data_IF_193484578040
#
_entry.id   IF_193484578040
#
_cell.length_a   1.000
_cell.length_b   1.000
_cell.length_c   1.000
_cell.angle_alpha   90.00
_cell.angle_beta   90.00
_cell.angle_gamma   90.00
#
_symmetry.space_group_name_H-M   'P 1'
#
loop_
_entity.id
_entity.type
_entity.pdbx_description
1 polymer ?
#
# COMPACT_ATOMS: atom_id res chain seq x y z
N UNK A 1 -30.93 -7.72 -11.11
CA UNK A 1 -31.14 -6.59 -10.45
C UNK A 1 -31.72 -6.76 -9.03
N UNK A 2 -32.55 -7.51 -8.36
CA UNK A 2 -32.31 -7.94 -6.95
C UNK A 2 -31.61 -7.36 -6.09
N UNK A 3 -30.38 -8.17 -6.62
CA UNK A 3 -28.69 -7.46 -5.97
C UNK A 3 -28.80 -6.48 -5.70
N UNK A 4 -28.64 -5.64 -7.00
CA UNK A 4 -28.33 -4.55 -7.05
C UNK A 4 -29.54 -3.61 -5.70
N UNK A 5 -30.55 -3.96 -5.90
CA UNK A 5 -31.49 -3.08 -5.40
C UNK A 5 -31.14 -3.68 -3.77
N UNK A 6 -30.77 -4.43 -3.66
CA UNK A 6 -30.36 -4.89 -2.35
C UNK A 6 -29.13 -3.90 -1.50
N UNK A 7 -27.66 -3.79 -2.59
CA UNK A 7 -26.92 -3.19 -2.50
C UNK A 7 -26.91 -1.73 -2.33
N UNK A 8 -28.59 -0.98 -3.16
CA UNK A 8 -28.80 0.26 -3.16
C UNK A 8 -29.22 0.43 -1.63
N UNK A 9 -30.19 -0.40 -1.13
CA UNK A 9 -30.91 0.03 0.60
C UNK A 9 -29.94 -0.30 1.51
N UNK A 10 -28.49 -0.67 0.96
CA UNK A 10 -26.99 -0.54 2.13
C UNK A 10 -26.31 0.53 1.65
N UNK A 11 -26.75 1.22 0.86
CA UNK A 11 -26.03 2.55 0.45
C UNK A 11 -25.74 3.68 2.19
N UNK A 12 -24.85 3.78 2.35
CA UNK A 12 -25.00 4.86 3.69
C UNK A 12 -25.07 3.90 4.89
N UNK A 13 -25.04 3.14 4.98
CA UNK A 13 -24.86 1.92 6.25
C UNK A 13 -23.46 1.09 5.88
N UNK A 14 -23.83 0.08 4.61
CA UNK A 14 -22.43 -0.38 4.86
C UNK A 14 -21.88 -0.80 3.39
N UNK A 15 -22.21 0.12 2.64
CA UNK A 15 -22.25 0.09 1.08
C UNK A 15 -21.90 1.53 0.89
N UNK A 16 -20.91 1.74 -0.02
CA UNK A 16 -20.91 3.64 -0.64
C UNK A 16 -21.42 3.23 -2.16
N UNK A 17 -21.93 4.64 -2.59
CA UNK A 17 -22.58 5.08 -3.59
C UNK A 17 -21.70 4.61 -4.94
N UNK A 18 -20.61 4.65 -5.35
CA UNK A 18 -19.73 4.15 -5.84
C UNK A 18 -19.36 2.76 -6.08
N UNK A 19 -20.14 1.92 -4.63
CA UNK A 19 -20.07 0.30 -4.97
C UNK A 19 -21.22 -0.13 -6.01
N UNK A 20 -22.64 0.48 -5.50
CA UNK A 20 -23.48 0.33 -6.38
C UNK A 20 -23.50 0.98 -7.68
N UNK A 21 -22.81 2.40 -7.56
CA UNK A 21 -22.60 2.60 -9.67
C UNK A 21 -22.12 1.48 -10.21
N UNK A 22 -21.28 0.80 -9.24
CA UNK A 22 -20.26 -0.29 -10.39
C UNK A 22 -20.88 -1.36 -10.41
N UNK A 23 -21.73 -1.67 -9.78
CA UNK A 23 -22.59 -3.14 -9.91
C UNK A 23 -23.49 -2.69 -10.97
N UNK A 24 -24.25 -1.30 -10.87
CA UNK A 24 -25.48 -0.75 -12.24
C UNK A 24 -24.64 -0.84 -13.35
N UNK A 25 -23.68 -0.31 -13.59
CA UNK A 25 -22.80 -0.14 -14.85
C UNK A 25 -22.62 -1.67 -15.34
N UNK A 26 -22.21 -2.71 -14.54
CA UNK A 26 -22.05 -4.15 -14.89
C UNK A 26 -23.17 -4.85 -15.04
N UNK A 27 -24.45 -4.56 -14.75
CA UNK A 27 -25.40 -5.16 -15.15
C UNK A 27 -25.82 -4.42 -16.47
N UNK A 28 -25.60 -3.05 -16.88
CA UNK A 28 -26.09 -2.90 -17.99
C UNK A 28 -24.65 -3.55 -18.70
N UNK A 29 -23.72 -3.42 -18.74
CA UNK A 29 -22.43 -3.88 -19.52
C UNK A 29 -23.42 -5.86 -19.41
N UNK A 30 -23.66 -6.53 -18.84
CA UNK A 30 -24.74 -7.84 -19.46
C UNK A 30 -25.44 -7.58 -19.59
N UNK A 31 -26.55 -6.90 -19.77
CA UNK A 31 -27.98 -6.81 -20.51
C UNK A 31 -27.71 -6.24 -21.52
N UNK A 32 -26.30 -5.04 -22.09
CA UNK A 32 -25.81 -5.16 -23.46
C UNK A 32 -25.73 -6.34 -24.15
N UNK A 33 -24.69 -6.92 -23.59
CA UNK A 33 -24.07 -8.32 -23.98
C UNK A 33 -24.82 -9.24 -24.64
N UNK A 34 -26.10 -9.35 -24.20
CA UNK A 34 -27.25 -10.66 -23.97
C UNK A 34 -28.21 -10.13 -25.40
N UNK A 35 -28.18 -8.85 -25.09
CA UNK A 35 -29.35 -8.05 -26.45
C UNK A 35 -28.29 -7.85 -27.85
N UNK A 36 -27.15 -7.69 -27.78
CA UNK A 36 -26.22 -7.72 -28.77
C UNK A 36 -26.07 -9.33 -29.05
N UNK A 37 -25.55 -10.19 -28.43
CA UNK A 37 -24.83 -11.06 -28.87
C UNK A 37 -26.09 -12.57 -28.95
N UNK A 38 -26.90 -12.65 -28.35
CA UNK A 38 -27.92 -13.43 -27.95
C UNK A 38 -29.19 -12.95 -28.90
N UNK A 39 -29.59 -11.39 -28.97
CA UNK A 39 -30.65 -11.10 -29.39
C UNK A 39 -31.79 -11.18 -28.85
N UNK A 40 -31.54 -11.25 -27.31
CA UNK A 40 -32.68 -11.52 -26.39
C UNK A 40 -32.90 -10.40 -25.44
N UNK A 41 -34.00 -10.48 -24.33
CA UNK A 41 -34.02 -9.53 -23.59
C UNK A 41 -33.31 -9.94 -21.98
N UNK A 42 -32.88 -11.39 -22.23
CA UNK A 42 -32.95 -11.78 -20.94
C UNK A 42 -32.69 -13.46 -20.77
N UNK A 43 -31.58 -13.94 -20.36
CA UNK A 43 -31.45 -15.39 -20.40
C UNK A 43 -31.34 -15.65 -19.07
N UNK A 44 -31.82 -17.43 -19.08
CA UNK A 44 -31.98 -18.13 -18.20
C UNK A 44 -30.55 -18.17 -17.29
N UNK A 45 -30.42 -18.48 -15.98
CA UNK A 45 -29.16 -18.14 -15.00
C UNK A 45 -28.33 -19.80 -15.57
N UNK A 46 -29.32 -21.22 -16.07
CA UNK A 46 -29.05 -22.49 -16.25
C UNK A 46 -28.63 -22.03 -17.59
N UNK A 47 -28.58 -21.08 -18.30
CA UNK A 47 -28.03 -20.87 -19.73
C UNK A 47 -26.54 -20.41 -19.59
N UNK A 48 -25.62 -19.99 -18.54
CA UNK A 48 -24.94 -19.74 -18.38
C UNK A 48 -23.64 -20.59 -18.14
N UNK A 49 -23.03 -20.49 -18.92
CA UNK A 49 -21.75 -21.97 -19.03
C UNK A 49 -20.59 -21.05 -19.36
N UNK A 50 -19.57 -21.84 -19.51
CA UNK A 50 -18.17 -21.69 -19.46
C UNK A 50 -17.92 -20.66 -20.98
N UNK A 51 -18.65 -21.12 -21.87
CA UNK A 51 -18.67 -20.40 -23.36
C UNK A 51 -19.34 -19.31 -22.80
N UNK A 52 -20.36 -18.61 -22.20
CA UNK A 52 -21.17 -17.54 -22.17
C UNK A 52 -19.99 -16.59 -21.36
N UNK A 53 -19.22 -17.45 -20.06
CA UNK A 53 -18.04 -16.63 -19.65
C UNK A 53 -17.10 -15.84 -20.93
N UNK A 54 -16.82 -16.80 -21.95
CA UNK A 54 -15.85 -16.17 -22.70
C UNK A 54 -16.13 -15.43 -23.65
N UNK A 55 -17.18 -15.38 -23.98
CA UNK A 55 -17.86 -14.53 -24.82
C UNK A 55 -18.05 -13.30 -24.30
N UNK A 56 -18.22 -13.32 -22.98
CA UNK A 56 -18.60 -12.30 -22.20
C UNK A 56 -17.28 -11.09 -22.17
N UNK A 57 -16.29 -12.20 -21.71
CA UNK A 57 -14.73 -11.23 -21.85
C UNK A 57 -14.32 -10.67 -23.19
N UNK A 58 -14.77 -11.82 -24.47
CA UNK A 58 -14.62 -11.32 -25.12
C UNK A 58 -15.56 -9.55 -25.82
N UNK A 59 -16.74 -10.14 -25.68
CA UNK A 59 -17.16 -8.52 -25.85
C UNK A 59 -16.54 -7.62 -24.91
N UNK A 60 -16.47 -7.74 -23.93
CA UNK A 60 -16.17 -6.25 -22.92
C UNK A 60 -14.86 -5.74 -23.49
N UNK A 61 -13.92 -6.88 -24.41
CA UNK A 61 -12.39 -6.29 -24.69
C UNK A 61 -12.43 -5.42 -25.66
N UNK A 62 -13.58 -6.10 -26.38
CA UNK A 62 -13.53 -5.67 -27.97
C UNK A 62 -14.65 -4.46 -28.10
N UNK A 63 -16.13 -5.30 -28.29
CA UNK A 63 -16.93 -4.34 -28.31
C UNK A 63 -17.23 -2.73 -27.42
N UNK A 64 -16.66 -3.42 -25.99
CA UNK A 64 -16.57 -2.53 -24.72
C UNK A 64 -15.25 -1.83 -24.52
N UNK A 65 -14.02 -2.00 -25.34
CA UNK A 65 -12.59 -1.60 -25.39
C UNK A 65 -12.19 -1.37 -23.82
N UNK A 66 -12.51 -2.47 -23.26
CA UNK A 66 -11.93 -2.63 -21.47
C UNK A 66 -10.99 -3.12 -21.61
N UNK A 67 -9.64 -2.79 -21.00
CA UNK A 67 -8.14 -3.50 -20.69
C UNK A 67 -8.68 -4.39 -19.63
N UNK A 68 -7.60 -5.46 -19.61
CA UNK A 68 -7.75 -6.50 -19.38
C UNK A 68 -7.85 -6.86 -17.57
N UNK A 69 -7.99 -5.72 -16.65
CA UNK A 69 -7.80 -5.40 -15.47
C UNK A 69 -9.82 -4.83 -15.12
N UNK A 70 -9.82 -4.09 -16.65
CA UNK A 70 -11.57 -3.77 -16.21
C UNK A 70 -12.33 -4.55 -16.38
N UNK A 71 -11.70 -5.57 -17.51
CA UNK A 71 -12.76 -6.99 -17.99
C UNK A 71 -12.79 -7.88 -16.78
N UNK A 72 -11.94 -7.90 -16.11
CA UNK A 72 -11.17 -8.60 -14.50
C UNK A 72 -12.56 -8.16 -13.59
N UNK A 73 -12.15 -7.08 -13.35
CA UNK A 73 -13.33 -6.42 -12.30
C UNK A 73 -14.75 -6.85 -13.03
N UNK A 74 -15.37 -6.69 -14.11
CA UNK A 74 -17.00 -6.84 -14.44
C UNK A 74 -16.80 -8.76 -14.21
N UNK A 75 -16.02 -9.60 -14.65
CA UNK A 75 -15.92 -11.20 -13.88
C UNK A 75 -16.23 -10.77 -12.95
N UNK A 76 -15.53 -10.58 -12.02
CA UNK A 76 -15.80 -10.81 -10.40
C UNK A 76 -17.06 -10.33 -9.95
N UNK A 77 -17.77 -9.07 -10.53
CA UNK A 77 -19.02 -8.60 -9.52
C UNK A 77 -19.86 -9.79 -10.39
N UNK A 78 -19.95 -10.13 -11.61
CA UNK A 78 -20.66 -11.10 -12.29
C UNK A 78 -20.68 -12.55 -11.35
N UNK A 79 -19.13 -12.89 -11.00
CA UNK A 79 -19.13 -14.49 -10.13
C UNK A 79 -20.04 -13.89 -8.83
N UNK A 80 -20.19 -12.78 -8.04
CA UNK A 80 -20.67 -12.90 -7.20
C UNK A 80 -21.79 -12.85 -7.33
N UNK A 81 -22.87 -12.89 -8.02
CA UNK A 81 -23.82 -13.13 -8.34
C UNK A 81 -24.54 -14.56 -9.22
N UNK A 82 -23.06 -15.18 -9.21
CA UNK A 82 -23.53 -16.50 -9.45
C UNK A 82 -23.13 -17.34 -8.13
N UNK A 83 -22.11 -16.70 -7.14
CA UNK A 83 -21.98 -17.28 -6.11
C UNK A 83 -23.46 -17.57 -5.49
N UNK A 84 -24.48 -16.03 -5.33
CA UNK A 84 -25.81 -15.79 -4.43
C UNK A 84 -26.49 -17.06 -5.87
N UNK A 85 -26.43 -17.12 -6.83
CA UNK A 85 -27.88 -18.20 -7.46
C UNK A 85 -27.26 -19.25 -6.75
N UNK A 86 -26.00 -19.95 -6.94
CA UNK A 86 -25.55 -21.06 -6.37
C UNK A 86 -25.76 -21.83 -4.82
N UNK A 87 -25.63 -21.02 -3.85
CA UNK A 87 -25.74 -20.77 -2.58
C UNK A 87 -27.48 -20.79 -2.18
N UNK A 88 -28.07 -19.98 -3.07
CA UNK A 88 -29.92 -20.21 -3.02
C UNK A 88 -30.10 -21.61 -3.77
N UNK A 89 -29.47 -22.47 -4.55
CA UNK A 89 -29.75 -23.48 -5.10
C UNK A 89 -30.75 -23.39 -6.51
N UNK A 90 -30.30 -21.96 -6.97
CA UNK A 90 -30.80 -21.51 -8.09
C UNK A 90 -30.35 -22.35 -9.64
N UNK A 91 -28.79 -22.36 -9.52
CA UNK A 91 -28.08 -23.51 -10.42
C UNK A 91 -26.93 -24.55 -9.67
N UNK A 92 -26.82 -25.49 -10.00
CA UNK A 92 -25.87 -26.33 -9.09
C UNK A 92 -24.80 -26.48 -10.12
N UNK A 93 -23.99 -25.91 -11.15
CA UNK A 93 -23.16 -25.75 -11.54
C UNK A 93 -22.78 -24.98 -11.39
N UNK A 94 -21.57 -24.58 -11.04
CA UNK A 94 -20.78 -23.49 -11.28
C UNK A 94 -19.94 -23.19 -12.19
N UNK A 95 -20.77 -21.95 -13.44
CA UNK A 95 -20.14 -22.21 -14.74
C UNK A 95 -18.19 -21.41 -14.46
N UNK A 96 -17.79 -20.33 -13.54
CA UNK A 96 -16.37 -20.03 -13.13
C UNK A 96 -15.48 -21.26 -12.40
N UNK A 97 -16.00 -22.68 -12.46
CA UNK A 97 -15.32 -23.34 -11.95
C UNK A 97 -13.90 -24.01 -12.24
N UNK A 98 -13.92 -23.34 -13.66
CA UNK A 98 -12.76 -23.93 -14.31
C UNK A 98 -12.09 -22.70 -15.20
N UNK A 99 -12.68 -21.29 -14.68
CA UNK A 99 -12.62 -19.68 -15.00
C UNK A 99 -11.77 -19.09 -14.34
N UNK A 100 -10.56 -18.81 -14.87
CA UNK A 100 -9.67 -18.12 -14.24
C UNK A 100 -9.77 -16.58 -14.31
N UNK A 101 -10.13 -16.04 -13.83
CA UNK A 101 -10.49 -14.40 -13.83
C UNK A 101 -8.94 -14.00 -14.01
N UNK A 102 -8.04 -13.39 -14.59
CA UNK A 102 -6.63 -12.77 -14.54
C UNK A 102 -6.72 -11.59 -14.61
N UNK A 103 -6.01 -11.33 -13.95
CA UNK A 103 -5.19 -9.54 -13.44
C UNK A 103 -3.88 -9.67 -13.55
N UNK A 104 -3.26 -8.25 -14.68
CA UNK A 104 -2.05 -8.10 -14.86
C UNK A 104 -2.01 -7.21 -13.85
N UNK A 105 -0.57 -7.68 -13.18
CA UNK A 105 0.30 -6.50 -12.61
C UNK A 105 0.20 -5.37 -12.97
N UNK A 106 -0.27 -4.17 -12.39
CA UNK A 106 0.14 -2.67 -12.50
C UNK A 106 0.94 -2.23 -12.02
N UNK A 107 2.37 -1.91 -12.46
CA UNK A 107 3.11 -0.83 -12.09
C UNK A 107 3.06 0.70 -11.94
N UNK A 108 2.25 0.97 -11.14
CA UNK A 108 2.38 2.45 -10.80
C UNK A 108 3.66 3.57 -10.28
N UNK A 109 4.73 2.68 -9.82
CA UNK A 109 5.89 3.63 -9.88
C UNK A 109 5.24 4.27 -8.67
N UNK A 110 6.87 4.92 -8.18
CA UNK A 110 6.52 5.92 -7.12
C UNK A 110 7.84 7.01 -7.38
N UNK A 111 7.78 8.10 -6.92
CA UNK A 111 8.90 9.04 -7.02
C UNK A 111 9.76 8.82 -5.85
N UNK A 112 11.26 9.10 -6.41
CA UNK A 112 12.33 9.52 -6.06
C UNK A 112 12.76 10.63 -5.11
N UNK A 113 13.60 10.56 -4.06
CA UNK A 113 13.64 11.47 -3.26
C UNK A 113 14.15 13.27 -4.02
N UNK A 114 14.78 12.61 -5.37
CA UNK A 114 15.09 14.19 -5.85
C UNK A 114 14.24 14.69 -6.93
N UNK A 115 12.55 13.56 -7.18
CA UNK A 115 11.70 14.41 -8.12
C UNK A 115 10.70 15.15 -6.75
N UNK A 116 10.72 14.31 -5.48
CA UNK A 116 10.36 15.27 -4.29
C UNK A 116 10.57 16.82 -4.00
N UNK A 117 12.00 16.48 -4.23
CA UNK A 117 12.53 18.10 -3.76
C UNK A 117 12.54 18.34 -4.94
N UNK A 118 12.17 18.85 -6.30
CA UNK A 118 12.14 18.96 -7.44
C UNK A 118 10.67 19.93 -7.28
N UNK A 119 9.63 19.00 -7.21
CA UNK A 119 8.29 19.44 -6.93
C UNK A 119 8.04 20.55 -5.25
N UNK A 120 8.79 20.56 -4.24
CA UNK A 120 8.64 20.88 -3.24
C UNK A 120 9.76 22.71 -3.65
N UNK A 121 10.97 22.46 -4.50
CA UNK A 121 11.46 23.75 -4.71
C UNK A 121 10.82 24.48 -5.47
N UNK A 122 9.78 23.86 -6.71
CA UNK A 122 9.56 24.41 -7.80
C UNK A 122 8.47 25.81 -7.34
N UNK A 123 8.24 27.18 -7.72
CA UNK A 123 7.58 27.92 -7.29
C UNK A 123 6.65 28.30 -8.43
N UNK A 124 5.30 27.87 -8.09
CA UNK A 124 4.10 27.90 -8.74
C UNK A 124 3.57 29.55 -9.09
N UNK A 125 3.33 29.68 -10.48
CA UNK A 125 2.69 31.02 -10.45
C UNK A 125 1.25 31.61 -10.12
N UNK A 126 0.59 30.28 -9.47
CA UNK A 126 -1.39 30.12 -9.21
C UNK A 126 -0.98 29.28 -7.76
N UNK A 127 -1.59 30.07 -6.89
CA UNK A 127 -1.71 29.59 -5.26
C UNK A 127 -2.29 28.43 -5.86
N UNK A 128 -3.60 27.92 -6.65
CA UNK A 128 -3.98 26.67 -6.78
C UNK A 128 -2.84 25.80 -6.73
N UNK A 129 -1.81 25.79 -7.65
CA UNK A 129 -0.95 25.07 -7.74
C UNK A 129 -0.27 24.76 -6.57
N UNK A 130 0.58 25.65 -6.02
CA UNK A 130 0.93 25.76 -4.63
C UNK A 130 0.26 25.34 -3.50
N UNK A 131 -0.99 25.26 -3.09
CA UNK A 131 -2.29 24.45 -2.27
C UNK A 131 -2.01 22.71 -2.83
N UNK A 132 -2.41 22.55 -4.23
CA UNK A 132 -2.20 20.82 -4.95
C UNK A 132 -1.04 20.42 -3.93
N UNK A 133 0.38 20.84 -4.65
CA UNK A 133 1.43 20.72 -4.25
C UNK A 133 1.86 20.42 -2.72
N UNK A 134 1.31 21.12 -1.97
CA UNK A 134 1.69 21.55 -0.68
C UNK A 134 0.71 19.85 -0.29
N UNK A 135 -0.51 19.85 -0.88
CA UNK A 135 -1.42 18.49 0.04
C UNK A 135 -0.88 17.40 -0.70
N UNK A 136 -0.13 17.22 -2.04
CA UNK A 136 0.40 15.77 -2.02
C UNK A 136 1.58 15.61 -1.90
N UNK A 137 1.99 16.59 -1.18
CA UNK A 137 4.59 16.59 -0.30
C UNK A 137 3.67 15.92 0.84
N UNK A 138 2.42 16.11 1.73
CA UNK A 138 2.01 16.37 3.09
C UNK A 138 1.41 14.88 3.19
N UNK A 139 1.11 14.06 1.40
CA UNK A 139 0.47 13.19 1.70
C UNK A 139 1.90 12.08 1.07
N UNK A 140 2.74 12.52 0.72
CA UNK A 140 3.88 11.69 0.35
C UNK A 140 4.86 11.36 1.87
N UNK A 141 4.90 12.30 2.76
CA UNK A 141 5.24 12.59 4.23
C UNK A 141 4.36 11.48 4.61
N UNK A 142 3.49 11.77 4.69
CA UNK A 142 2.00 10.45 5.54
C UNK A 142 1.64 9.36 5.30
N UNK A 143 2.04 9.10 4.07
CA UNK A 143 0.91 8.40 3.39
C UNK A 143 -0.09 8.03 3.50
N UNK A 144 -0.94 9.46 3.92
CA UNK A 144 -2.91 9.36 3.87
C UNK A 144 -3.32 9.40 2.63
N UNK A 145 -4.32 8.75 2.87
CA UNK A 145 -5.36 8.07 1.89
C UNK A 145 -5.98 10.04 1.22
N UNK A 146 -6.36 9.99 -0.55
CA UNK A 146 -7.33 11.16 -0.39
C UNK A 146 -8.20 11.67 0.69
N UNK A 147 -9.02 10.83 0.62
CA UNK A 147 -10.44 11.05 1.61
C UNK A 147 -9.85 11.25 3.23
N UNK A 148 -8.62 10.54 3.74
CA UNK A 148 -8.27 11.05 4.79
C UNK A 148 -7.81 12.22 5.28
N UNK A 149 -7.43 12.84 4.21
CA UNK A 149 -6.36 14.22 4.23
C UNK A 149 -7.91 15.17 3.93
N UNK A 150 -8.77 14.40 3.34
CA UNK A 150 -9.69 15.85 2.93
C UNK A 150 -10.70 15.88 4.14
N UNK A 151 -10.50 14.78 5.35
CA UNK A 151 -11.31 14.82 6.26
C UNK A 151 -10.69 15.58 7.94
N UNK A 152 -9.25 15.17 7.19
CA UNK A 152 -8.02 15.86 8.81
C UNK A 152 -8.64 16.87 9.12
N UNK A 153 -8.84 16.83 11.01
CA UNK A 153 -9.25 17.83 11.45
C UNK A 153 -8.13 18.19 12.10
N UNK A 154 -7.63 19.46 13.17
CA UNK A 154 -6.98 19.68 14.28
C UNK A 154 -7.17 18.56 14.92
N UNK A 155 -8.47 17.96 15.69
CA UNK A 155 -8.40 17.13 16.66
C UNK A 155 -8.07 15.78 16.53
N UNK A 156 -7.17 15.18 15.09
CA UNK A 156 -6.73 14.20 14.56
C UNK A 156 -5.06 14.38 15.07
N UNK A 157 -4.56 15.82 15.24
CA UNK A 157 -3.12 16.09 15.48
C UNK A 157 -3.04 15.68 17.20
N UNK A 158 -2.01 14.89 17.58
CA UNK A 158 -2.20 14.86 18.92
C UNK A 158 -0.35 14.95 18.97
N UNK A 159 -0.26 15.30 20.86
CA UNK A 159 1.08 14.63 21.17
C UNK A 159 1.08 13.33 21.63
N UNK A 160 2.22 12.45 21.65
CA UNK A 160 2.13 11.23 21.69
C UNK A 160 3.11 10.98 22.85
N UNK A 161 3.23 9.48 23.26
CA UNK A 161 4.23 9.12 24.54
C UNK A 161 5.45 9.72 24.18
N UNK A 162 5.98 10.16 22.70
CA UNK A 162 7.56 10.30 22.48
C UNK A 162 7.85 12.18 22.64
N UNK A 163 6.41 12.50 22.68
CA UNK A 163 6.17 14.16 22.56
C UNK A 163 6.62 14.93 22.17
N UNK A 164 6.23 14.03 20.80
CA UNK A 164 6.23 14.23 19.47
C UNK A 164 4.56 14.27 18.65
N UNK A 165 4.02 15.08 17.75
CA UNK A 165 3.52 15.36 16.98
C UNK A 165 2.71 14.23 15.98
N UNK A 166 1.80 13.71 16.27
CA UNK A 166 0.99 12.28 15.68
C UNK A 166 -0.14 12.97 14.83
N UNK A 167 -0.53 12.07 13.93
CA UNK A 167 -1.52 12.27 12.97
C UNK A 167 -2.24 10.58 13.92
N UNK A 168 -3.28 10.68 14.33
CA UNK A 168 -4.45 9.82 14.82
C UNK A 168 -5.91 9.97 14.58
N UNK A 169 -6.07 8.71 13.71
CA UNK A 169 -7.43 8.45 12.93
C UNK A 169 -7.72 7.40 12.40
N UNK A 170 -9.15 6.97 11.53
CA UNK A 170 -9.53 5.90 11.43
C UNK A 170 -9.72 6.22 9.71
N UNK A 171 -9.04 4.91 8.91
CA UNK A 171 -9.01 5.12 7.50
C UNK A 171 -10.85 5.33 7.46
N UNK A 172 -11.30 6.21 6.59
CA UNK A 172 -12.88 6.23 5.89
C UNK A 172 -13.45 5.08 5.09
N UNK A 173 -11.86 4.79 4.68
CA UNK A 173 -12.50 3.14 3.36
C UNK A 173 -12.56 2.18 4.36
N UNK A 174 -12.04 1.68 5.34
CA UNK A 174 -12.07 0.74 5.83
C UNK A 174 -12.12 0.52 7.89
N UNK A 175 -11.81 1.86 8.04
CA UNK A 175 -12.48 1.84 9.46
C UNK A 175 -11.08 1.26 10.41
N UNK A 176 -9.74 1.17 9.56
CA UNK A 176 -8.75 0.65 10.58
C UNK A 176 -7.97 1.67 10.93
N UNK A 177 -7.61 1.66 12.69
CA UNK A 177 -6.68 2.92 13.41
C UNK A 177 -5.33 3.37 12.26
N UNK A 178 -5.12 4.33 12.07
CA UNK A 178 -3.61 4.69 11.30
C UNK A 178 -3.19 5.62 12.52
N UNK A 179 -1.79 5.55 13.09
CA UNK A 179 -0.94 6.47 13.66
C UNK A 179 0.16 6.59 13.03
N UNK A 180 0.72 8.17 12.38
CA UNK A 180 1.93 8.53 12.08
C UNK A 180 2.53 9.78 12.75
N UNK A 181 3.77 9.50 12.85
CA UNK A 181 4.35 10.73 13.06
C UNK A 181 4.46 11.44 12.14
N UNK A 182 4.41 12.88 12.90
CA UNK A 182 4.57 14.21 12.05
C UNK A 182 6.25 14.46 11.66
N UNK A 183 6.81 14.40 10.66
CA UNK A 183 8.02 15.03 10.25
C UNK A 183 8.00 16.56 9.97
N UNK A 184 8.68 16.85 9.92
CA UNK A 184 8.87 18.14 9.68
C UNK A 184 8.43 18.87 8.55
N UNK A 185 8.85 18.56 7.38
CA UNK A 185 7.97 18.90 6.30
C UNK A 185 6.41 19.04 6.30
N UNK A 186 5.90 17.39 6.73
CA UNK A 186 4.39 18.00 6.95
C UNK A 186 3.96 18.77 8.06
N UNK A 187 4.77 19.28 8.98
CA UNK A 187 4.45 20.17 10.08
C UNK A 187 4.30 21.28 9.71
N UNK A 188 5.52 22.11 8.82
CA UNK A 188 5.20 23.07 8.38
C UNK A 188 4.54 23.23 7.12
N UNK A 189 3.73 22.34 6.66
CA UNK A 189 2.65 22.74 5.62
C UNK A 189 1.02 22.88 6.38
N UNK A 190 1.12 21.93 7.93
CA UNK A 190 -0.24 22.09 8.63
C UNK A 190 0.04 23.66 9.41
N UNK A 191 0.93 24.39 9.24
CA UNK A 191 1.58 25.36 10.15
C UNK A 191 0.88 26.50 8.92
N UNK A 192 1.35 26.87 7.98
CA UNK A 192 0.94 27.32 6.55
C UNK A 192 -0.05 27.82 6.64
N UNK A 193 -1.34 26.99 6.49
CA UNK A 193 -2.96 26.56 6.51
C UNK A 193 -3.46 27.02 7.55
N UNK A 194 -2.77 27.08 9.02
CA UNK A 194 -3.38 26.90 10.85
C UNK A 194 -4.37 28.23 10.53
N UNK A 195 -5.21 27.87 10.89
CA UNK A 195 -6.44 29.36 11.74
C UNK A 195 -7.04 30.09 10.35
N UNK A 196 -6.34 29.25 9.10
CA UNK A 196 -7.10 29.98 7.81
C UNK A 196 -8.25 29.21 7.08
N UNK A 197 -8.93 28.16 7.49
CA UNK A 197 -9.55 27.18 7.09
C UNK A 197 -11.04 26.86 7.85
N UNK A 198 -12.62 26.82 7.47
CA UNK A 198 -13.01 26.71 8.19
C UNK A 198 -13.69 24.92 8.57
N UNK A 199 -14.47 25.22 9.88
CA UNK A 199 -14.32 23.37 10.30
C UNK A 199 -13.55 22.43 11.06
N UNK A 200 -12.16 23.22 11.12
CA UNK A 200 -11.19 22.61 12.18
C UNK A 200 -10.12 21.86 10.96
N UNK A 201 -10.42 22.57 9.82
CA UNK A 201 -10.09 21.69 9.28
C UNK A 201 -8.24 21.60 8.45
N UNK A 202 -7.25 20.75 8.68
CA UNK A 202 -6.14 20.96 8.53
C UNK A 202 -5.74 21.59 7.15
N UNK A 203 -6.25 20.84 6.04
CA UNK A 203 -5.93 21.63 4.37
C UNK A 203 -6.90 22.00 3.56
N UNK A 204 -6.52 22.58 2.81
CA UNK A 204 -7.33 22.90 2.16
C UNK A 204 -7.60 22.02 0.65
N UNK A 205 -8.60 20.98 1.02
CA UNK A 205 -8.65 19.99 -0.04
C UNK A 205 -9.32 20.40 -1.20
N UNK A 206 -9.13 19.90 -2.05
CA UNK A 206 -10.53 20.77 -2.94
C UNK A 206 -11.11 18.65 -3.74
N UNK A 207 -11.83 18.98 -4.85
CA UNK A 207 -12.49 17.56 -4.67
C UNK A 207 -11.12 16.48 -5.71
N UNK A 208 -11.13 15.07 -5.33
CA UNK A 208 -10.23 14.41 -6.13
C UNK A 208 -9.47 14.18 -7.89
N UNK A 209 -10.80 14.56 -8.13
CA UNK A 209 -10.73 14.77 -9.84
C UNK A 209 -9.57 16.21 -10.05
N UNK A 210 -10.11 17.50 -9.33
CA UNK A 210 -9.05 18.21 -9.42
C UNK A 210 -8.23 18.47 -8.84
N UNK A 211 -7.95 17.62 -8.23
CA UNK A 211 -6.29 17.19 -7.57
C UNK A 211 -5.70 16.45 -8.68
N UNK A 212 -6.57 15.36 -8.89
CA UNK A 212 -5.20 14.84 -9.94
C UNK A 212 -5.26 15.42 -11.17
N UNK A 213 -6.10 16.30 -11.94
CA UNK A 213 -5.82 17.69 -13.20
C UNK A 213 -4.68 18.50 -12.60
N UNK A 214 -4.34 18.94 -11.62
CA UNK A 214 -3.74 20.04 -11.27
C UNK A 214 -1.88 19.12 -10.94
N UNK A 215 -2.21 17.63 -10.66
CA UNK A 215 -0.72 17.02 -10.32
C UNK A 215 -0.51 16.84 -11.68
N UNK A 216 -1.36 16.50 -12.92
CA UNK A 216 -0.58 16.30 -14.43
C UNK A 216 0.17 17.70 -14.75
N UNK A 217 -0.87 18.83 -14.45
CA UNK A 217 0.05 20.07 -14.70
C UNK A 217 1.45 20.05 -14.20
N UNK A 218 1.37 19.81 -12.68
CA UNK A 218 2.77 19.98 -11.90
C UNK A 218 3.67 18.48 -12.06
N UNK A 219 3.37 17.78 -12.67
CA UNK A 219 4.35 16.75 -13.55
C UNK A 219 5.01 17.55 -14.69
N UNK A 220 4.10 18.12 -15.29
CA UNK A 220 4.45 18.42 -16.92
C UNK A 220 5.42 20.02 -16.29
N UNK A 221 5.38 20.85 -15.29
CA UNK A 221 5.65 21.49 -15.18
C UNK A 221 6.99 21.63 -14.24
N UNK A 222 6.97 20.60 -13.50
CA UNK A 222 8.13 20.02 -12.96
C UNK A 222 9.83 19.16 -13.76
N UNK A 223 9.01 19.07 -15.09
CA UNK A 223 9.57 17.93 -16.24
C UNK A 223 9.63 16.26 -15.42
N UNK A 224 8.50 15.70 -15.04
CA UNK A 224 8.58 14.53 -14.32
C UNK A 224 7.61 13.71 -15.14
N UNK A 225 8.21 12.81 -15.70
CA UNK A 225 7.45 11.78 -16.93
C UNK A 225 6.79 11.17 -16.46
N UNK A 226 6.57 10.91 -15.00
CA UNK A 226 5.51 9.80 -14.36
C UNK A 226 3.98 10.69 -14.15
N UNK A 227 3.27 9.68 -14.61
CA UNK A 227 1.95 9.99 -14.23
C UNK A 227 1.68 10.37 -12.82
N UNK A 228 1.75 11.63 -12.38
CA UNK A 228 1.31 11.98 -10.98
C UNK A 228 -0.21 12.10 -10.26
N UNK A 229 -0.52 11.17 -9.74
CA UNK A 229 -1.94 11.16 -9.47
C UNK A 229 -1.40 11.36 -7.82
N UNK A 230 -2.42 11.36 -7.07
CA UNK A 230 -3.01 11.16 -5.81
C UNK A 230 -2.18 10.14 -4.65
N UNK A 231 -2.71 8.64 -5.82
CA UNK A 231 -2.47 7.53 -5.18
C UNK A 231 -0.76 7.66 -4.96
N UNK A 232 -0.38 8.29 -6.08
CA UNK A 232 1.17 7.81 -6.18
C UNK A 232 1.82 8.70 -5.00
N UNK A 233 1.35 9.77 -4.37
CA UNK A 233 1.78 10.29 -3.06
C UNK A 233 2.42 8.74 -1.52
N UNK A 234 1.05 8.02 -1.90
CA UNK A 234 1.03 7.11 -0.66
C UNK A 234 1.54 5.95 -1.23
N UNK A 235 2.04 5.49 -2.51
CA UNK A 235 2.98 4.67 -3.18
C UNK A 235 4.48 5.45 -2.37
N UNK A 236 4.82 6.15 -2.56
CA UNK A 236 5.89 7.09 -2.87
C UNK A 236 5.98 6.56 -1.00
N UNK A 237 5.38 7.44 -0.18
CA UNK A 237 5.61 7.17 0.92
C UNK A 237 5.77 5.80 1.57
N UNK A 238 4.81 4.81 1.30
CA UNK A 238 5.03 3.52 1.71
C UNK A 238 6.77 2.89 1.18
N UNK A 239 7.11 3.11 -0.41
CA UNK A 239 8.50 2.93 -1.11
C UNK A 239 9.65 3.01 -0.30
N UNK A 240 9.52 4.99 0.10
CA UNK A 240 10.69 5.57 0.54
C UNK A 240 10.61 4.84 2.12
N UNK A 241 9.90 4.75 2.75
CA UNK A 241 9.54 4.46 3.99
C UNK A 241 10.55 3.30 4.24
N UNK A 242 10.01 2.17 3.47
CA UNK A 242 10.87 0.78 3.35
C UNK A 242 11.59 0.51 2.95
N UNK A 243 12.33 1.56 1.95
CA UNK A 243 13.63 1.61 1.36
C UNK A 243 14.49 2.30 2.51
N UNK A 244 14.15 3.21 3.07
CA UNK A 244 15.19 3.97 4.16
C UNK A 244 15.11 3.10 5.72
N UNK A 245 14.47 2.19 5.12
CA UNK A 245 14.82 0.43 6.52
C UNK A 245 13.55 0.69 7.66
N UNK A 246 12.45 1.53 7.46
CA UNK A 246 11.51 1.66 8.21
C UNK A 246 10.84 -0.53 8.29
N UNK A 247 10.67 -1.38 9.14
CA UNK A 247 9.87 -2.27 8.86
C UNK A 247 8.46 -2.79 8.31
N UNK A 248 8.26 -3.44 7.54
CA UNK A 248 7.11 -3.41 6.78
C UNK A 248 5.32 -3.25 7.85
N UNK A 249 5.34 -3.77 8.95
CA UNK A 249 4.85 -4.18 10.01
C UNK A 249 4.42 -2.20 10.32
N UNK A 250 5.17 -1.45 11.12
CA UNK A 250 5.02 -0.31 11.11
C UNK A 250 4.65 0.93 10.16
N UNK A 251 5.51 0.37 8.72
CA UNK A 251 4.60 1.04 7.55
C UNK A 251 2.93 0.58 7.53
N UNK A 252 2.59 -0.82 7.58
CA UNK A 252 1.29 -1.02 7.15
C UNK A 252 0.50 -0.75 8.49
N UNK A 253 0.94 0.08 9.32
CA UNK A 253 0.04 0.71 10.84
C UNK A 253 -0.48 1.81 10.32
N UNK A 254 1.25 2.53 9.91
CA UNK A 254 0.62 3.95 9.60
C UNK A 254 0.01 4.34 8.41
N UNK A 255 0.18 3.14 7.06
CA UNK A 255 -0.95 3.08 6.47
C UNK A 255 -2.57 2.92 6.46
N UNK A 256 -2.45 2.09 7.76
CA UNK A 256 -4.24 1.39 8.13
C UNK A 256 -4.53 0.26 7.29
N UNK A 257 -3.56 -0.49 6.53
CA UNK A 257 -3.93 -1.43 6.01
C UNK A 257 -4.23 -2.39 6.96
N UNK A 258 -5.48 -3.16 6.76
CA UNK A 258 -6.11 -4.43 7.53
C UNK A 258 -5.15 -5.84 7.10
N UNK A 259 -4.50 -6.00 6.15
CA UNK A 259 -3.46 -7.19 5.82
C UNK A 259 -2.09 -6.85 4.97
N UNK A 260 -0.81 -6.91 5.75
CA UNK A 260 0.09 -6.44 5.50
C UNK A 260 0.87 -7.29 4.09
N UNK A 261 -0.06 -8.18 3.38
CA UNK A 261 0.61 -8.34 2.00
C UNK A 261 -0.08 -7.52 1.31
N UNK A 262 -1.17 -6.05 1.12
CA UNK A 262 -1.57 -4.92 0.91
C UNK A 262 -0.14 -4.01 0.74
N UNK A 263 0.68 -4.04 1.99
CA UNK A 263 1.90 -3.47 2.12
C UNK A 263 3.32 -4.22 0.90
N UNK A 264 2.83 -5.45 1.19
CA UNK A 264 4.03 -6.30 0.25
C UNK A 264 4.28 -5.70 -0.93
N UNK A 265 3.10 -5.23 -1.49
CA UNK A 265 3.57 -4.55 -2.84
C UNK A 265 4.39 -3.72 -3.31
N UNK A 266 4.60 -3.07 -1.99
CA UNK A 266 5.84 -1.79 -1.89
C UNK A 266 7.28 -2.24 -1.61
N UNK A 267 7.17 -3.00 -0.66
CA UNK A 267 8.00 -4.33 -0.82
C UNK A 267 8.74 -4.55 -1.76
N UNK A 268 9.50 -3.75 -2.54
CA UNK A 268 10.29 -4.44 -3.76
C UNK A 268 11.47 -4.41 -3.12
N UNK A 269 12.38 -5.57 -2.51
CA UNK A 269 13.61 -5.51 -2.19
C UNK A 269 14.45 -5.08 -3.20
N UNK A 270 14.83 -4.00 -3.58
CA UNK A 270 16.07 -3.81 -4.46
C UNK A 270 17.44 -4.55 -4.19
N UNK A 271 18.18 -4.51 -5.19
CA UNK A 271 19.67 -4.98 -4.50
C UNK A 271 20.55 -4.04 -3.72
N UNK A 272 19.92 -2.72 -4.02
CA UNK A 272 20.72 -2.03 -3.01
C UNK A 272 19.92 -1.91 -1.70
N UNK A 273 18.70 -2.02 -1.61
CA UNK A 273 18.54 -2.21 -0.21
C UNK A 273 19.04 -3.78 0.58
N UNK A 274 19.08 -4.28 -0.98
CA UNK A 274 20.02 -5.98 0.13
C UNK A 274 21.18 -6.01 0.72
N UNK A 275 22.05 -5.25 -0.27
CA UNK A 275 23.76 -4.47 -0.17
C UNK A 275 23.59 -3.63 1.14
N UNK A 276 22.37 -2.95 1.58
CA UNK A 276 22.77 -2.11 2.60
C UNK A 276 22.21 -2.69 4.06
N UNK A 277 20.95 -3.53 3.92
CA UNK A 277 21.18 -4.47 4.66
C UNK A 277 22.38 -5.57 5.44
N UNK A 278 22.71 -5.74 4.28
CA UNK A 278 24.03 -6.95 4.67
C UNK A 278 24.83 -6.16 5.20
N UNK A 279 25.71 -4.93 4.74
CA UNK A 279 26.61 -3.82 5.19
C UNK A 279 25.97 -3.64 6.78
N UNK A 280 24.73 -2.95 7.30
CA UNK A 280 24.31 -2.90 8.08
C UNK A 280 24.62 -4.04 9.71
N UNK A 281 24.05 -5.35 8.76
CA UNK A 281 24.38 -6.69 9.11
C UNK A 281 25.77 -6.85 9.57
N UNK A 282 26.86 -6.87 8.35
CA UNK A 282 28.43 -6.47 9.29
C UNK A 282 28.83 -6.15 10.10
N UNK A 283 28.53 -4.58 10.31
CA UNK A 283 28.24 -3.85 11.16
C UNK A 283 28.66 -4.07 12.71
N UNK A 284 27.32 -4.62 13.18
CA UNK A 284 27.30 -4.95 13.89
C UNK A 284 27.19 -6.32 14.37
N UNK A 285 28.15 -7.55 12.99
CA UNK A 285 28.63 -8.60 14.27
C UNK A 285 29.95 -7.92 14.37
N UNK A 286 30.44 -6.87 13.64
CA UNK A 286 32.08 -6.56 13.92
C UNK A 286 32.15 -5.49 14.99
N UNK A 287 30.75 -5.11 15.58
CA UNK A 287 30.84 -4.17 16.99
C UNK A 287 30.20 -5.40 17.72
N UNK A 288 29.87 -6.38 17.92
CA UNK A 288 30.10 -7.26 18.92
C UNK A 288 31.06 -7.77 18.99
N UNK A 289 31.75 -8.33 18.36
CA UNK A 289 33.14 -9.24 18.28
C UNK A 289 34.38 -8.09 19.08
N UNK A 290 34.20 -6.72 18.39
CA UNK A 290 35.10 -6.08 19.42
C UNK A 290 34.81 -5.80 21.15
N UNK A 291 33.19 -5.46 21.24
CA UNK A 291 32.99 -5.48 22.49
C UNK A 291 33.03 -6.76 23.51
N UNK A 292 33.15 -7.96 22.63
CA UNK A 292 33.42 -9.61 23.26
C UNK A 292 35.00 -9.62 23.49
N UNK A 293 35.72 -9.18 22.54
CA UNK A 293 37.39 -9.01 22.57
C UNK A 293 37.58 -7.73 23.67
N UNK A 294 37.25 -6.93 23.86
CA UNK A 294 37.19 -5.65 24.82
C UNK A 294 37.48 -6.33 26.16
N UNK A 295 36.30 -7.10 26.55
CA UNK A 295 35.79 -7.87 27.69
C UNK A 295 36.66 -8.74 27.90
N UNK A 296 36.89 -9.47 26.85
CA UNK A 296 38.18 -10.94 27.13
C UNK A 296 39.77 -10.03 27.19
N UNK A 297 39.92 -8.81 27.00
CA UNK A 297 40.94 -8.48 27.43
C UNK A 297 41.27 -7.61 28.79
N UNK A 298 39.68 -7.12 29.17
CA UNK A 298 39.75 -6.67 30.49
C UNK A 298 39.93 -7.69 31.62
N UNK A 299 39.13 -8.88 31.05
CA UNK A 299 39.09 -9.94 31.93
C UNK A 299 40.66 -10.54 31.93
N UNK A 300 41.57 -10.48 30.81
CA UNK A 300 42.83 -10.80 31.22
C UNK A 300 43.72 -9.96 31.38
N UNK A 301 43.66 -8.54 31.41
CA UNK A 301 44.27 -7.64 32.53
C UNK A 301 44.00 -8.26 33.85
N UNK A 302 42.89 -8.06 34.64
CA UNK A 302 42.47 -9.10 35.99
C UNK A 302 43.36 -10.06 36.38
N UNK A 303 43.82 -10.39 35.42
CA UNK A 303 44.22 -12.22 35.94
C UNK A 303 45.99 -12.05 36.54
N UNK A 304 46.00 -12.46 37.69
CA UNK A 304 47.56 -12.50 37.91
C UNK A 304 48.68 -13.02 37.11
N UNK A 305 49.70 -12.74 37.61
CA UNK A 305 50.83 -12.97 36.56
C UNK A 305 50.75 -14.92 36.42
N UNK A 306 50.68 -15.51 37.37
CA UNK A 306 50.31 -16.64 37.71
C UNK A 306 49.36 -17.11 36.63
N UNK A 307 48.08 -16.36 37.14
CA UNK A 307 46.74 -17.22 36.47
C UNK A 307 47.02 -17.17 34.90
N UNK A 308 47.94 -16.11 34.36
CA UNK A 308 47.74 -15.83 32.68
C UNK A 308 49.15 -17.03 32.21
N UNK A 309 50.05 -17.49 33.13
CA UNK A 309 50.84 -18.51 33.14
C UNK A 309 50.11 -19.46 32.67
N UNK A 310 49.22 -19.88 33.71
CA UNK A 310 48.28 -21.32 33.54
C UNK A 310 47.71 -21.44 32.70
N UNK A 311 47.36 -20.20 31.83
CA UNK A 311 46.16 -20.12 30.64
C UNK A 311 47.24 -20.92 29.51
N UNK A 312 48.46 -20.27 29.40
CA UNK A 312 49.19 -20.72 28.66
C UNK A 312 49.83 -21.91 28.44
N UNK A 313 49.61 -22.80 29.92
CA UNK A 313 50.51 -24.07 29.90
C UNK A 313 49.19 -25.18 30.07
N UNK A 314 48.10 -24.86 29.27
CA UNK A 314 47.24 -25.32 29.08
C UNK A 314 47.60 -26.39 27.99
N UNK A 315 47.99 -28.09 27.78
CA UNK A 315 48.46 -28.64 27.12
C UNK A 315 47.27 -28.56 25.84
N UNK A 316 47.90 -28.60 24.46
CA UNK A 316 47.02 -28.51 23.17
C UNK A 316 46.70 -29.85 22.79
N UNK A 317 45.99 -31.13 23.99
CA UNK A 317 45.87 -32.43 23.85
C UNK A 317 44.28 -32.41 23.57
N UNK A 318 43.81 -31.29 22.49
CA UNK A 318 42.47 -31.88 22.41
C UNK A 318 41.97 -31.55 20.80
N UNK A 319 42.71 -31.77 19.96
CA UNK A 319 42.44 -31.31 19.24
C UNK A 319 42.61 -32.57 18.01
N UNK A 320 42.68 -33.93 18.19
CA UNK A 320 43.15 -35.49 17.64
C UNK A 320 42.34 -36.17 17.56
N UNK A 321 40.97 -35.95 18.30
CA UNK A 321 40.34 -37.37 18.46
C UNK A 321 38.90 -37.40 16.96
N UNK A 322 39.10 -38.12 16.29
CA UNK A 322 37.66 -38.14 15.08
C UNK A 322 36.65 -38.82 15.51
N UNK A 323 36.90 -39.68 16.66
CA UNK A 323 35.52 -40.31 17.30
C UNK A 323 34.58 -39.36 17.65
N UNK A 324 34.62 -38.38 18.52
CA UNK A 324 34.21 -37.80 19.53
C UNK A 324 32.76 -36.95 18.34
N UNK A 325 32.90 -36.69 17.62
CA UNK A 325 32.35 -35.96 16.43
C UNK A 325 31.08 -36.23 16.35
N UNK A 326 30.99 -37.90 16.20
CA UNK A 326 30.00 -39.08 15.61
C UNK A 326 28.71 -39.06 16.91
N UNK A 327 28.72 -37.94 18.13
CA UNK A 327 28.61 -38.83 18.99
C UNK A 327 27.45 -37.48 19.49
N UNK A 328 27.59 -36.22 18.73
CA UNK A 328 26.12 -35.26 18.91
C UNK A 328 25.66 -34.13 17.30
N UNK A 329 25.26 -35.12 16.78
CA UNK A 329 24.52 -34.89 15.46
C UNK A 329 23.18 -35.60 15.69
#
# INVERSE_FOLDING_TARGET
>A
QRHNDDVKKLVGISKSKETFQKYEVARKRMADFIKEYYNVSDISLKEVNHMFLHNFEIYLMTSCNCKQNTTAKFLQRFRTIIIMAKNNGWIHIDPFANFKIRFKKTDRGYLTQQEIDIIMRKKFATERLERVRDIFIFSCFTGLAYIDVKNLRQSNIRTSFDDGLWIIGKREKTGVNYNVPLLDTPKQIIEKYSGKLPDEKVLPVMSNQKMNEYLKEIGTVCGIDKNLSYHLARHTFATLTLTKGVSIESVSKMLGHTNIKTTQIYARVTDVKVSTDMASFAEKLEDKRVKSNSKLDKLFECLSLGEKMALFNLPQTLSNDPERVKRIS
#
